data_IF_259128426494
#
_entry.id   IF_259128426494
#
_cell.length_a   1.000
_cell.length_b   1.000
_cell.length_c   1.000
_cell.angle_alpha   90.00
_cell.angle_beta   90.00
_cell.angle_gamma   90.00
#
_symmetry.space_group_name_H-M   'P 1'
#
loop_
_entity.id
_entity.type
_entity.pdbx_description
1 polymer ?
#
# COMPACT_ATOMS: atom_id res chain seq x y z
N UNK A 1 -15.17 6.79 -29.10
CA UNK A 1 -14.86 6.89 -28.58
C UNK A 1 -14.27 6.84 -28.94
N UNK A 2 -14.38 6.57 -28.50
CA UNK A 2 -13.31 6.57 -28.33
C UNK A 2 -12.64 6.75 -27.61
N UNK A 3 -12.22 8.23 -27.36
CA UNK A 3 -11.23 8.30 -26.54
C UNK A 3 -11.69 8.12 -25.16
N UNK A 4 -12.18 8.35 -24.85
CA UNK A 4 -12.48 7.91 -23.65
C UNK A 4 -12.01 6.37 -22.84
N UNK A 5 -12.17 5.64 -23.67
CA UNK A 5 -11.52 4.38 -23.46
C UNK A 5 -10.16 4.66 -23.40
N UNK A 6 -10.04 5.17 -24.09
CA UNK A 6 -7.90 5.50 -23.37
C UNK A 6 -8.08 5.61 -22.21
N UNK A 7 -8.53 6.43 -21.74
CA UNK A 7 -8.37 7.11 -20.25
C UNK A 7 -8.36 5.63 -19.50
N UNK A 8 -9.40 4.76 -20.00
CA UNK A 8 -9.68 3.27 -18.64
C UNK A 8 -8.33 2.15 -19.50
N UNK A 9 -8.09 2.30 -20.36
CA UNK A 9 -6.96 1.87 -20.82
C UNK A 9 -5.53 1.88 -19.87
N UNK A 10 -5.24 3.25 -19.47
CA UNK A 10 -4.36 3.95 -19.08
C UNK A 10 -4.18 3.58 -17.63
N UNK A 11 -5.60 2.84 -17.32
CA UNK A 11 -5.73 2.82 -15.51
C UNK A 11 -5.43 1.20 -15.24
N UNK A 12 -6.07 0.43 -16.47
CA UNK A 12 -5.77 -0.85 -16.41
C UNK A 12 -7.16 -1.75 -16.20
N UNK A 13 -8.06 -0.75 -16.19
CA UNK A 13 -9.39 -1.34 -15.86
C UNK A 13 -9.92 -1.92 -17.16
N UNK A 14 -9.73 -1.90 -18.13
CA UNK A 14 -9.90 -2.86 -19.32
C UNK A 14 -9.49 -4.06 -19.29
N UNK A 15 -8.56 -4.57 -18.55
CA UNK A 15 -7.87 -5.60 -18.30
C UNK A 15 -8.39 -6.64 -17.62
N UNK A 16 -9.61 -5.73 -16.84
CA UNK A 16 -10.10 -6.72 -15.90
C UNK A 16 -11.47 -6.91 -16.11
N UNK A 17 -11.73 -6.17 -17.71
CA UNK A 17 -13.75 -6.80 -17.64
C UNK A 17 -14.07 -8.47 -17.51
N UNK A 18 -14.99 -8.31 -16.89
CA UNK A 18 -15.48 -10.05 -16.08
C UNK A 18 -16.08 -10.76 -17.76
N UNK A 19 -16.31 -9.85 -18.73
CA UNK A 19 -17.10 -10.30 -19.95
C UNK A 19 -15.78 -10.55 -20.58
N UNK A 20 -14.52 -10.12 -20.73
CA UNK A 20 -13.94 -11.18 -21.71
C UNK A 20 -12.49 -12.05 -20.51
N UNK A 21 -13.03 -12.16 -19.51
CA UNK A 21 -12.57 -13.17 -18.28
C UNK A 21 -13.30 -14.30 -18.19
N UNK A 22 -12.72 -14.99 -17.88
CA UNK A 22 -13.02 -16.23 -17.11
C UNK A 22 -13.14 -15.79 -15.42
N UNK A 23 -13.93 -17.07 -14.71
CA UNK A 23 -14.68 -16.67 -13.32
C UNK A 23 -13.09 -16.86 -13.05
N UNK A 24 -12.77 -17.85 -13.19
CA UNK A 24 -10.97 -17.79 -12.29
C UNK A 24 -10.35 -16.86 -12.12
N UNK A 25 -10.32 -15.70 -13.02
CA UNK A 25 -9.59 -14.58 -13.39
C UNK A 25 -10.23 -13.71 -12.45
N UNK A 26 -11.15 -13.32 -11.98
CA UNK A 26 -12.46 -13.34 -11.35
C UNK A 26 -11.62 -12.96 -9.76
N UNK A 27 -11.53 -14.42 -9.31
CA UNK A 27 -11.20 -14.81 -8.24
C UNK A 27 -9.84 -14.22 -8.40
N UNK A 28 -8.77 -14.16 -9.11
CA UNK A 28 -7.68 -13.65 -9.16
C UNK A 28 -7.71 -11.82 -8.64
N UNK A 29 -8.46 -11.46 -9.37
CA UNK A 29 -8.66 -10.27 -9.55
C UNK A 29 -8.78 -9.96 -7.91
N UNK A 30 -10.51 -10.65 -7.22
CA UNK A 30 -10.67 -10.48 -5.95
C UNK A 30 -9.39 -10.57 -4.84
N UNK A 31 -8.48 -11.27 -5.31
CA UNK A 31 -7.58 -11.81 -3.91
C UNK A 31 -6.36 -10.54 -4.34
N UNK A 32 -6.11 -10.04 -5.46
CA UNK A 32 -5.67 -9.20 -5.46
C UNK A 32 -6.17 -7.91 -4.81
N UNK A 33 -7.45 -7.40 -5.09
CA UNK A 33 -7.63 -6.57 -4.35
C UNK A 33 -7.96 -6.58 -2.58
N UNK A 34 -8.01 -8.07 -2.33
CA UNK A 34 -7.78 -8.06 -0.75
C UNK A 34 -6.67 -8.02 0.08
N UNK A 35 -5.56 -8.74 -0.84
CA UNK A 35 -4.18 -8.42 -0.49
C UNK A 35 -3.99 -6.91 -0.97
N UNK A 36 -4.34 -6.00 -1.68
CA UNK A 36 -3.94 -4.43 -1.59
C UNK A 36 -4.61 -4.12 -0.26
N UNK A 37 -5.75 -4.37 0.37
CA UNK A 37 -6.32 -3.51 1.42
C UNK A 37 -5.38 -3.78 2.33
N UNK A 38 -5.34 -5.55 2.92
CA UNK A 38 -4.09 -5.94 3.17
C UNK A 38 -3.21 -5.11 3.76
N UNK A 39 -2.40 -4.69 2.63
CA UNK A 39 -1.18 -4.12 2.63
C UNK A 39 -1.26 -2.83 3.13
N UNK A 40 -2.35 -1.98 2.75
CA UNK A 40 -2.86 -0.83 3.28
C UNK A 40 -3.16 -0.60 4.77
N UNK A 41 -3.74 -1.23 5.33
CA UNK A 41 -3.89 -1.88 6.88
C UNK A 41 -2.83 -1.83 7.22
N UNK A 42 -1.53 -2.95 7.10
CA UNK A 42 -0.58 -2.58 7.65
C UNK A 42 0.45 -2.02 7.67
N UNK A 43 -0.11 -1.10 6.40
CA UNK A 43 0.82 0.64 6.38
C UNK A 43 0.18 1.26 7.46
N UNK A 44 -0.88 1.02 7.83
CA UNK A 44 -2.06 2.28 8.98
C UNK A 44 -1.03 1.55 10.04
N UNK A 45 -0.96 0.36 10.65
CA UNK A 45 -0.49 -0.24 11.54
C UNK A 45 1.14 0.33 11.86
N UNK A 46 1.61 -0.02 10.78
CA UNK A 46 2.87 0.38 10.76
C UNK A 46 2.75 1.85 11.66
N UNK A 47 2.40 2.94 10.49
CA UNK A 47 2.56 4.39 11.33
C UNK A 47 2.10 4.70 12.51
N UNK A 48 0.70 3.90 13.08
CA UNK A 48 0.24 3.43 14.12
C UNK A 48 1.43 3.55 15.33
N UNK A 49 2.21 2.87 14.65
CA UNK A 49 2.89 1.71 16.19
C UNK A 49 4.51 2.78 16.39
N UNK A 50 4.63 3.60 14.99
CA UNK A 50 5.70 4.30 14.81
C UNK A 50 5.66 5.80 15.87
N UNK A 51 4.11 6.05 15.48
CA UNK A 51 3.67 7.26 16.33
C UNK A 51 3.28 7.08 17.88
N UNK A 52 3.18 5.69 17.90
CA UNK A 52 3.17 5.61 19.58
C UNK A 52 4.38 5.75 20.26
N UNK A 53 5.48 5.07 19.59
CA UNK A 53 6.83 5.01 19.81
C UNK A 53 7.54 6.51 20.29
N UNK A 54 7.54 7.28 19.00
CA UNK A 54 7.29 8.81 19.23
C UNK A 54 6.96 8.98 20.28
N UNK A 55 5.56 8.52 20.80
CA UNK A 55 5.42 9.85 22.02
C UNK A 55 5.97 8.88 23.18
N UNK A 56 6.14 7.89 23.25
CA UNK A 56 6.88 7.10 24.64
C UNK A 56 8.10 7.24 24.22
N UNK A 57 9.04 8.09 23.80
CA UNK A 57 10.05 8.44 24.00
C UNK A 57 11.26 8.29 23.17
N UNK A 58 10.99 6.80 22.05
CA UNK A 58 11.91 6.62 20.93
C UNK A 58 12.25 7.17 20.40
N UNK A 59 13.80 7.24 19.86
CA UNK A 59 14.13 8.08 19.24
C UNK A 59 14.33 7.66 17.53
N UNK A 60 14.34 8.16 17.19
CA UNK A 60 14.55 7.58 15.49
C UNK A 60 15.72 6.40 14.79
N UNK A 61 16.67 6.62 15.81
CA UNK A 61 17.66 5.33 16.09
C UNK A 61 16.91 3.87 16.11
N UNK A 62 16.84 3.99 17.08
CA UNK A 62 15.53 3.10 17.88
C UNK A 62 14.74 2.64 16.88
N UNK A 63 13.45 3.56 16.28
CA UNK A 63 12.95 3.47 15.53
C UNK A 63 13.57 2.65 14.45
N UNK A 64 14.38 2.82 13.43
CA UNK A 64 15.23 2.99 12.08
C UNK A 64 15.80 1.33 12.61
N UNK A 65 16.15 0.86 13.93
CA UNK A 65 16.83 -0.56 14.08
C UNK A 65 15.34 -1.25 14.03
N UNK A 66 14.72 -0.74 14.28
CA UNK A 66 13.33 -1.95 14.62
C UNK A 66 12.82 -2.11 13.23
N UNK A 67 12.65 -1.69 12.36
CA UNK A 67 12.30 -1.11 10.80
C UNK A 67 13.10 -2.16 9.75
N UNK A 68 14.57 -2.22 10.31
CA UNK A 68 15.61 -2.62 9.50
C UNK A 68 15.83 -1.36 8.53
N UNK A 69 15.95 -0.25 9.30
CA UNK A 69 16.46 0.89 8.29
C UNK A 69 17.69 1.61 9.17
N UNK A 70 18.27 2.65 8.12
CA UNK A 70 19.07 3.64 9.23
C UNK A 70 18.01 4.27 9.95
N UNK A 71 18.69 5.24 11.06
CA UNK A 71 18.17 6.79 11.56
C UNK A 71 16.78 7.74 10.34
N UNK A 72 17.93 8.00 9.43
CA UNK A 72 18.17 8.98 8.32
C UNK A 72 16.81 8.08 7.55
N UNK A 73 16.49 7.12 7.04
CA UNK A 73 15.73 6.64 6.41
C UNK A 73 14.42 6.44 6.81
N UNK A 74 14.43 6.30 8.02
CA UNK A 74 13.20 5.91 9.22
C UNK A 74 12.78 7.30 9.19
N UNK A 75 13.42 8.58 9.47
CA UNK A 75 13.08 9.95 9.42
C UNK A 75 11.82 10.26 8.72
N UNK A 76 12.90 10.35 7.54
CA UNK A 76 12.42 10.70 5.62
C UNK A 76 10.84 10.29 6.07
N UNK A 77 11.32 9.04 6.08
CA UNK A 77 9.63 8.32 5.68
C UNK A 77 8.34 8.57 6.26
N UNK A 78 8.42 8.67 7.78
CA UNK A 78 7.54 8.75 8.84
C UNK A 78 7.67 9.78 9.61
N UNK A 79 8.91 10.99 9.04
CA UNK A 79 8.59 12.34 9.74
C UNK A 79 7.30 12.75 9.97
N UNK A 80 6.41 12.58 9.17
CA UNK A 80 5.18 13.45 9.57
C UNK A 80 4.50 13.02 10.45
N UNK A 81 4.41 11.76 10.87
CA UNK A 81 3.71 10.73 12.48
C UNK A 81 3.77 12.00 13.55
#
# INVERSE_FOLDING_TARGET
MTGPRIAIEETGLDLIDPATHPARDAAAFRRIVAARAALERDETELRDAVAAARAAGDSWTVIGAALGVSRQAAQQRLRDI
#
